data_IF_682624500638
#
_entry.id   IF_682624500638
#
_cell.length_a   1.000
_cell.length_b   1.000
_cell.length_c   1.000
_cell.angle_alpha   90.00
_cell.angle_beta   90.00
_cell.angle_gamma   90.00
#
_symmetry.space_group_name_H-M   'P 1'
#
loop_
_entity.id
_entity.type
_entity.pdbx_description
1 polymer ?
#
# COMPACT_ATOMS: atom_id res chain seq x y z
N UNK A 1 10.55 -0.41 10.37
CA UNK A 1 8.86 0.67 9.78
C UNK A 1 8.51 1.63 10.35
N UNK A 2 8.46 1.31 11.38
CA UNK A 2 7.67 2.71 12.39
C UNK A 2 8.78 4.05 12.24
N UNK A 3 10.22 3.76 12.23
CA UNK A 3 10.71 5.19 12.01
C UNK A 3 9.99 6.31 10.97
N UNK A 4 10.42 5.24 9.41
CA UNK A 4 10.14 5.81 8.40
C UNK A 4 8.61 6.56 8.35
N UNK A 5 7.70 5.48 8.38
CA UNK A 5 6.41 5.35 8.99
C UNK A 5 6.36 7.18 9.84
N UNK A 6 7.10 7.39 10.88
CA UNK A 6 7.24 8.89 11.77
C UNK A 6 7.91 9.70 10.93
N UNK A 7 8.76 9.63 10.44
CA UNK A 7 9.26 10.40 9.49
C UNK A 7 8.74 10.92 8.10
N UNK A 8 7.36 9.97 7.83
CA UNK A 8 6.39 10.29 7.08
C UNK A 8 5.21 11.60 7.43
N UNK A 9 5.08 10.87 8.66
CA UNK A 9 3.67 11.62 9.22
C UNK A 9 3.67 12.39 10.28
N UNK A 10 4.87 13.05 10.86
CA UNK A 10 5.41 13.37 12.17
C UNK A 10 4.66 15.44 12.02
N UNK A 11 3.86 15.62 12.43
CA UNK A 11 3.28 16.76 12.50
C UNK A 11 2.94 17.18 11.43
N UNK A 12 2.45 16.06 10.59
CA UNK A 12 1.77 16.79 8.91
C UNK A 12 0.12 15.67 9.60
N UNK A 13 -0.50 16.76 8.40
CA UNK A 13 -1.88 16.58 8.10
C UNK A 13 -2.22 15.34 7.24
N UNK A 14 -2.78 14.21 8.12
CA UNK A 14 -2.49 12.82 6.99
C UNK A 14 -4.14 12.22 6.70
N UNK A 15 -3.91 12.18 5.40
CA UNK A 15 -5.13 11.49 4.72
C UNK A 15 -5.68 9.99 4.48
N UNK A 16 -6.57 9.05 4.74
CA UNK A 16 -6.04 7.93 3.98
C UNK A 16 -7.15 7.61 3.00
N UNK A 17 -6.53 7.79 1.72
CA UNK A 17 -7.85 7.55 0.56
C UNK A 17 -7.92 6.20 0.61
N UNK A 18 -9.53 5.91 1.10
CA UNK A 18 -9.73 4.07 -0.02
C UNK A 18 -9.34 3.43 1.94
N UNK A 19 -10.54 3.27 2.22
CA UNK A 19 -10.76 2.80 3.41
C UNK A 19 -11.00 1.70 3.56
N UNK A 20 -10.67 0.78 2.47
CA UNK A 20 -10.65 -0.89 2.59
C UNK A 20 -9.85 -2.11 3.53
N UNK A 21 -9.62 -3.03 3.34
CA UNK A 21 -8.43 -3.89 4.05
C UNK A 21 -7.28 -2.55 4.03
N UNK A 22 -6.35 -2.43 2.75
CA UNK A 22 -5.36 -1.71 3.39
C UNK A 22 -4.95 -0.31 3.78
N UNK A 23 -6.45 0.14 3.48
CA UNK A 23 -6.52 1.31 4.32
C UNK A 23 -7.15 1.63 6.05
N UNK A 24 -7.92 0.16 6.28
CA UNK A 24 -7.58 -0.22 7.84
C UNK A 24 -6.49 -0.81 8.40
N UNK A 25 -5.39 -1.21 7.51
CA UNK A 25 -3.84 -1.73 8.00
C UNK A 25 -3.21 -0.48 8.13
N UNK A 26 -3.45 0.57 7.64
CA UNK A 26 -2.31 1.93 6.91
C UNK A 26 -3.04 2.88 8.38
N UNK A 27 -4.09 2.67 8.70
CA UNK A 27 -5.16 3.44 10.15
C UNK A 27 -3.67 2.38 11.05
N UNK A 28 -3.90 1.26 11.36
CA UNK A 28 -3.26 0.97 12.60
C UNK A 28 -1.52 0.79 12.43
N UNK A 29 -0.64 1.25 11.53
CA UNK A 29 0.08 1.67 11.65
C UNK A 29 0.41 3.07 11.68
N UNK A 30 -0.39 4.19 11.33
CA UNK A 30 -0.19 5.26 11.71
C UNK A 30 -0.56 5.96 13.34
N UNK A 31 -1.59 5.04 13.98
CA UNK A 31 -2.25 4.69 15.39
C UNK A 31 -1.27 4.34 16.27
N UNK A 32 -0.65 3.17 15.64
CA UNK A 32 0.83 2.61 16.30
C UNK A 32 2.24 3.36 16.37
N UNK A 33 2.13 4.33 15.61
CA UNK A 33 3.38 5.19 15.15
C UNK A 33 3.10 6.49 15.83
N UNK A 34 1.85 6.88 15.62
CA UNK A 34 1.84 8.85 16.53
C UNK A 34 2.42 9.43 15.65
N UNK A 35 1.91 10.78 16.01
CA UNK A 35 3.34 11.55 16.37
C UNK A 35 2.35 12.89 15.03
N UNK A 36 1.17 12.91 14.20
CA UNK A 36 0.51 13.69 12.86
C UNK A 36 0.11 14.74 13.53
N UNK A 37 -0.28 15.39 12.86
CA UNK A 37 -1.16 16.89 13.57
C UNK A 37 -2.70 16.25 13.37
N UNK A 38 -3.33 15.63 12.41
CA UNK A 38 -4.45 15.26 12.41
C UNK A 38 -4.50 14.35 11.42
N UNK A 39 -5.41 13.42 11.41
CA UNK A 39 -5.97 12.15 10.65
C UNK A 39 -7.19 12.25 10.27
N UNK A 40 -7.39 12.04 8.81
CA UNK A 40 -8.55 11.82 8.40
C UNK A 40 -8.48 10.69 7.53
N UNK A 41 -9.76 10.18 7.05
CA UNK A 41 -10.36 9.33 6.31
C UNK A 41 -10.84 9.51 4.75
N UNK A 42 -11.02 8.78 3.60
CA UNK A 42 -11.58 9.47 2.59
C UNK A 42 -12.00 8.14 2.11
N UNK A 43 -12.87 8.00 1.50
CA UNK A 43 -13.77 6.51 0.43
C UNK A 43 -15.04 7.16 -0.44
N UNK A 44 -15.18 6.29 -0.87
CA UNK A 44 -16.50 6.60 -2.14
C UNK A 44 -18.14 6.22 -1.86
N UNK A 45 -17.29 5.21 -0.38
CA UNK A 45 -18.67 4.81 -0.11
C UNK A 45 -18.64 5.24 1.49
N UNK A 46 -19.99 5.63 2.29
CA UNK A 46 -20.36 5.78 3.73
C UNK A 46 -19.16 5.04 4.19
N UNK A 47 -18.61 5.20 5.41
CA UNK A 47 -17.76 4.13 6.12
C UNK A 47 -18.48 4.05 7.27
N UNK A 48 -19.07 3.12 7.77
CA UNK A 48 -19.24 2.03 9.35
C UNK A 48 -17.88 2.62 9.64
N UNK A 49 -17.68 3.23 10.89
CA UNK A 49 -16.54 3.71 11.89
C UNK A 49 -17.05 3.19 12.79
N UNK A 50 -16.26 2.31 13.55
CA UNK A 50 -16.81 1.88 15.16
C UNK A 50 -15.79 2.82 15.88
N UNK A 51 -16.11 3.30 16.77
CA UNK A 51 -15.83 4.57 17.62
C UNK A 51 -15.02 3.61 18.38
N UNK A 52 -15.00 2.25 18.67
CA UNK A 52 -14.57 1.73 19.58
C UNK A 52 -13.25 1.21 19.78
N UNK A 53 -12.95 1.27 18.13
CA UNK A 53 -11.07 1.43 17.68
C UNK A 53 -10.90 2.52 16.66
N UNK A 54 -11.42 3.67 16.89
CA UNK A 54 -10.85 4.36 16.20
C UNK A 54 -10.73 5.91 17.01
N UNK A 55 -9.70 6.72 16.26
CA UNK A 55 -9.58 7.89 17.20
C UNK A 55 -11.13 8.64 17.14
N UNK A 56 -11.36 9.10 18.40
CA UNK A 56 -12.50 10.30 18.32
C UNK A 56 -12.23 11.12 17.36
N UNK A 57 -11.34 12.42 17.48
CA UNK A 57 -11.05 12.94 16.84
C UNK A 57 -10.70 12.97 14.68
N UNK A 58 -10.68 12.01 14.50
CA UNK A 58 -10.56 11.44 13.02
C UNK A 58 -11.75 11.59 12.05
N UNK A 59 -11.19 12.41 11.06
CA UNK A 59 -12.27 12.74 10.06
C UNK A 59 -12.66 12.30 9.50
N UNK A 60 -13.98 12.10 8.71
CA UNK A 60 -14.54 11.14 7.69
C UNK A 60 -14.94 11.63 6.70
N UNK A 61 -14.39 11.85 5.13
CA UNK A 61 -14.78 12.15 4.23
C UNK A 61 -15.25 10.84 3.32
N UNK A 62 -16.89 11.67 2.92
CA UNK A 62 -17.25 10.17 1.79
C UNK A 62 -18.22 10.84 0.43
N UNK A 63 -18.81 9.96 -0.07
CA UNK A 63 -19.23 10.18 -1.05
C UNK A 63 -18.59 10.75 -2.41
N UNK A 64 -19.42 11.42 -3.55
CA UNK A 64 -18.36 11.59 -4.68
C UNK A 64 -17.43 12.58 -4.90
N UNK A 65 -17.84 13.88 -3.74
CA UNK A 65 -16.45 14.74 -3.58
C UNK A 65 -15.23 14.47 -3.09
N UNK A 66 -15.19 12.79 -2.24
CA UNK A 66 -13.79 12.31 -1.28
C UNK A 66 -12.94 12.98 -2.04
N UNK A 67 -12.47 12.62 -2.99
CA UNK A 67 -11.20 13.20 -3.93
C UNK A 67 -10.84 14.59 -3.77
N UNK A 68 -12.28 15.41 -3.51
CA UNK A 68 -12.00 17.13 -3.78
C UNK A 68 -10.41 17.68 -2.84
N UNK A 69 -10.70 16.94 -1.39
CA UNK A 69 -10.24 17.92 -0.41
C UNK A 69 -8.33 16.98 0.02
N UNK A 70 -8.29 16.57 -1.04
CA UNK A 70 -6.64 16.30 -1.06
C UNK A 70 -5.63 16.85 -1.12
N UNK A 71 -6.22 17.98 -1.27
CA UNK A 71 -4.93 19.40 -1.38
C UNK A 71 -5.02 19.79 0.23
N UNK A 72 -5.78 19.84 1.25
CA UNK A 72 -5.77 19.73 2.42
C UNK A 72 -5.03 19.51 3.58
N UNK A 73 -4.32 18.21 2.35
CA UNK A 73 -3.27 17.44 3.82
C UNK A 73 -1.92 17.76 2.90
N UNK A 74 -1.32 17.40 3.93
CA UNK A 74 0.24 16.95 3.80
C UNK A 74 0.56 16.02 3.11
N UNK A 75 0.24 14.92 3.46
CA UNK A 75 0.19 13.34 3.14
C UNK A 75 -0.90 12.73 3.24
N UNK A 76 -1.23 12.24 1.92
CA UNK A 76 -1.99 10.95 1.67
C UNK A 76 -1.41 9.71 1.29
N UNK A 77 -2.16 9.05 2.11
CA UNK A 77 -1.55 7.32 1.68
C UNK A 77 -3.17 6.91 1.34
N UNK A 78 -2.46 6.44 0.02
CA UNK A 78 -3.61 6.29 -1.53
C UNK A 78 -3.32 4.20 -1.64
N UNK A 79 -4.82 3.84 -1.08
CA UNK A 79 -5.53 2.48 -1.81
C UNK A 79 -4.73 2.36 -3.03
N UNK A 80 -4.10 0.90 -3.75
CA UNK A 80 -3.85 0.59 -4.43
C UNK A 80 -5.49 0.95 -5.48
N UNK A 81 -6.78 0.65 -5.32
CA UNK A 81 -7.77 0.53 -6.25
C UNK A 81 -8.41 1.86 -6.20
N UNK A 82 -7.71 2.86 -5.51
CA UNK A 82 -8.20 4.33 -6.17
C UNK A 82 -7.60 4.91 -7.35
N UNK A 83 -8.60 5.06 -8.09
CA UNK A 83 -8.23 5.70 -9.05
C UNK A 83 -8.35 7.24 -9.03
N UNK A 84 -6.85 8.25 -8.58
CA UNK A 84 -6.70 9.54 -9.06
C UNK A 84 -7.52 10.33 -10.05
N UNK A 85 -8.13 11.39 -9.82
CA UNK A 85 -8.74 12.72 -10.36
C UNK A 85 -7.65 12.99 -11.58
N UNK A 86 -6.75 13.40 -10.55
CA UNK A 86 -5.81 14.16 -11.84
C UNK A 86 -4.52 13.25 -11.30
N UNK A 87 -3.30 13.75 -12.33
CA UNK A 87 -2.08 13.07 -12.28
C UNK A 87 -1.27 13.43 -10.38
N UNK A 88 -0.67 12.57 -9.81
CA UNK A 88 0.01 12.71 -8.67
C UNK A 88 0.85 14.05 -8.86
N UNK A 89 1.70 14.58 -9.41
CA UNK A 89 2.31 15.77 -9.45
C UNK A 89 1.57 17.07 -9.62
N UNK A 90 -0.14 17.06 -9.92
CA UNK A 90 -0.80 18.14 -9.76
C UNK A 90 -1.26 18.47 -8.20
N UNK A 91 -1.11 17.59 -7.69
CA UNK A 91 -1.74 17.83 -6.39
C UNK A 91 -0.30 18.22 -5.46
N UNK A 92 -0.67 19.30 -4.69
CA UNK A 92 0.10 19.60 -3.49
C UNK A 92 0.33 18.82 -2.37
N UNK A 93 -0.38 17.79 -2.50
CA UNK A 93 -0.06 16.82 -1.10
C UNK A 93 0.82 16.15 -1.61
N UNK A 94 1.69 15.03 -0.47
CA UNK A 94 2.42 14.24 -0.58
C UNK A 94 1.78 12.66 -0.86
N UNK A 95 1.62 12.58 -2.13
CA UNK A 95 0.86 11.09 -2.13
C UNK A 95 1.75 9.99 -1.86
N UNK A 96 1.64 8.82 -0.56
CA UNK A 96 2.26 7.23 -0.59
C UNK A 96 1.61 6.08 -0.66
N UNK A 97 1.97 5.14 -0.42
CA UNK A 97 1.21 3.51 -0.71
C UNK A 97 1.82 3.26 -0.04
N UNK A 98 1.39 2.01 1.15
CA UNK A 98 1.71 1.04 1.41
C UNK A 98 3.13 0.01 1.18
N UNK A 99 3.20 -0.25 -0.24
CA UNK A 99 3.67 -0.74 -0.94
C UNK A 99 5.29 -0.26 -1.14
N UNK A 100 4.80 1.11 -1.59
CA UNK A 100 5.88 2.29 -1.87
C UNK A 100 7.07 2.22 -0.47
N UNK A 101 6.54 2.40 0.38
CA UNK A 101 7.12 2.91 1.87
C UNK A 101 7.79 1.25 2.47
N UNK A 102 7.07 -0.09 2.19
CA UNK A 102 7.38 -1.12 2.37
C UNK A 102 8.72 -1.37 1.75
N UNK A 103 8.84 -1.01 0.24
CA UNK A 103 9.80 -1.42 -0.41
C UNK A 103 10.77 -0.49 0.15
N UNK A 104 10.54 0.54 0.47
CA UNK A 104 11.64 1.76 0.96
C UNK A 104 12.58 1.21 1.86
N UNK A 105 11.78 0.08 2.63
CA UNK A 105 12.21 -0.02 4.08
C UNK A 105 12.78 -1.15 3.73
N UNK A 106 12.35 -2.74 3.02
CA UNK A 106 12.57 -3.81 2.94
C UNK A 106 13.18 -4.17 1.31
N UNK A 107 13.19 -3.55 0.48
CA UNK A 107 13.54 -3.89 -0.80
C UNK A 107 14.15 -4.48 -1.23
N UNK A 108 15.48 -4.83 -0.42
CA UNK A 108 17.04 -5.40 -0.72
C UNK A 108 16.58 -6.31 -0.17
N UNK A 109 15.45 -7.15 0.86
CA UNK A 109 14.78 -8.58 1.25
C UNK A 109 13.98 -8.89 0.67
N UNK A 110 13.63 -8.33 -0.16
CA UNK A 110 12.10 -8.31 -1.41
C UNK A 110 12.36 -9.40 -2.58
N UNK A 111 11.67 -10.19 -2.82
CA UNK A 111 11.47 -10.26 -4.62
C UNK A 111 10.34 -10.38 -4.80
N UNK A 112 9.70 -9.19 -5.21
CA UNK A 112 8.54 -9.05 -6.27
C UNK A 112 8.18 -9.90 -7.21
N UNK A 113 6.84 -10.32 -7.39
CA UNK A 113 6.03 -10.96 -8.18
C UNK A 113 5.24 -10.71 -9.11
N UNK A 114 5.21 -9.88 -10.36
CA UNK A 114 4.07 -9.07 -10.88
C UNK A 114 3.75 -9.83 -12.22
N UNK A 115 2.60 -9.46 -13.24
CA UNK A 115 2.13 -9.65 -14.14
C UNK A 115 0.82 -9.77 -14.36
N UNK A 116 0.40 -10.48 -15.72
CA UNK A 116 -1.09 -10.03 -15.51
C UNK A 116 -1.60 -11.34 -15.33
N UNK A 117 -1.43 -13.02 -15.12
CA UNK A 117 -1.82 -14.05 -15.22
C UNK A 117 -0.41 -14.78 -13.96
N UNK A 118 -0.78 -15.40 -13.21
CA UNK A 118 0.09 -16.49 -12.35
C UNK A 118 0.99 -15.97 -11.53
N UNK A 119 0.56 -14.78 -10.84
CA UNK A 119 0.87 -13.70 -9.62
C UNK A 119 1.19 -14.57 -8.38
N UNK A 120 -0.04 -15.08 -8.06
CA UNK A 120 -0.46 -16.34 -6.85
C UNK A 120 0.13 -17.28 -6.71
N UNK A 121 0.18 -18.09 -7.90
CA UNK A 121 0.83 -19.56 -8.28
C UNK A 121 2.35 -19.53 -7.28
N UNK A 122 3.17 -18.52 -8.56
CA UNK A 122 4.15 -18.19 -8.40
C UNK A 122 4.88 -17.72 -7.36
N UNK A 123 4.11 -16.75 -6.68
CA UNK A 123 4.44 -16.42 -5.19
C UNK A 123 4.29 -17.19 -3.99
N UNK A 124 3.28 -17.91 -3.75
CA UNK A 124 3.33 -19.00 -2.79
C UNK A 124 3.68 -20.29 -3.01
N UNK A 125 4.27 -20.56 -5.03
CA UNK A 125 5.46 -21.85 -5.19
C UNK A 125 6.80 -21.38 -4.44
N UNK A 126 6.68 -19.94 -4.84
CA UNK A 126 8.41 -19.51 -4.42
C UNK A 126 8.90 -18.88 -2.70
N UNK A 127 7.75 -19.14 -2.15
CA UNK A 127 7.52 -18.99 -0.91
C UNK A 127 7.55 -20.53 -0.24
N UNK A 128 7.23 -21.28 -0.06
CA UNK A 128 6.90 -22.88 -0.33
C UNK A 128 8.38 -23.51 -0.43
N UNK A 129 9.04 -23.09 -1.76
CA UNK A 129 10.06 -23.76 -1.73
C UNK A 129 11.48 -22.93 -0.91
N UNK A 130 11.35 -21.95 -0.54
CA UNK A 130 12.36 -21.11 0.51
C UNK A 130 11.91 -21.81 1.97
N UNK A 131 10.60 -22.10 1.92
CA UNK A 131 10.41 -22.77 3.29
C UNK A 131 10.81 -24.14 3.75
N UNK A 132 10.82 -24.77 2.28
CA UNK A 132 11.57 -26.14 2.40
C UNK A 132 12.92 -26.12 2.32
N UNK A 133 13.64 -25.20 2.27
CA UNK A 133 15.06 -24.72 2.06
C UNK A 133 15.39 -24.31 3.37
N UNK A 134 14.66 -24.69 4.03
CA UNK A 134 14.86 -23.67 5.48
C UNK A 134 14.77 -22.26 6.18
N UNK A 135 14.19 -21.59 5.12
CA UNK A 135 14.33 -20.13 4.60
C UNK A 135 13.38 -19.92 5.88
N UNK A 136 13.16 -18.87 6.50
CA UNK A 136 12.17 -18.18 7.63
C UNK A 136 11.51 -16.99 6.53
N UNK A 137 10.86 -17.45 5.25
CA UNK A 137 10.65 -16.74 3.93
C UNK A 137 8.89 -16.33 4.81
N UNK A 138 8.26 -15.00 4.44
CA UNK A 138 7.36 -14.05 4.78
C UNK A 138 6.68 -14.44 3.38
N UNK A 139 5.20 -14.06 2.91
CA UNK A 139 4.55 -14.52 2.27
C UNK A 139 3.45 -13.42 2.58
N UNK A 140 3.32 -12.20 1.12
CA UNK A 140 2.46 -10.60 2.04
C UNK A 140 2.35 -10.07 0.39
N UNK A 141 1.40 -9.14 0.58
CA UNK A 141 1.17 -8.25 -0.64
C UNK A 141 0.03 -8.28 -1.05
N UNK A 142 -0.87 -8.59 -2.47
CA UNK A 142 -1.89 -8.86 -2.89
C UNK A 142 -2.47 -9.52 -2.34
N UNK A 143 -1.69 -10.84 -2.25
CA UNK A 143 -2.08 -11.93 -1.59
C UNK A 143 -1.68 -12.19 -0.01
N UNK A 144 -2.42 -13.21 0.59
CA UNK A 144 -1.66 -13.18 2.35
C UNK A 144 -2.25 -11.92 2.76
N UNK A 145 -0.84 -11.21 3.57
CA UNK A 145 -1.29 -10.38 4.25
C UNK A 145 -0.87 -9.13 4.13
N UNK A 146 -1.13 -8.41 4.59
CA UNK A 146 -0.78 -6.84 4.24
C UNK A 146 0.59 -6.53 4.39
N UNK A 147 1.44 -5.87 3.39
CA UNK A 147 2.74 -5.47 4.20
C UNK A 147 2.78 -5.00 5.47
N UNK A 148 2.11 -4.38 6.02
CA UNK A 148 1.84 -3.32 7.00
C UNK A 148 1.56 -4.13 8.56
N UNK A 149 0.94 -4.99 8.02
CA UNK A 149 0.82 -5.88 9.34
C UNK A 149 1.96 -7.25 9.69
N UNK A 150 2.85 -7.14 8.76
CA UNK A 150 4.18 -8.21 8.54
C UNK A 150 5.12 -7.20 9.65
N UNK A 151 5.11 -6.13 9.26
CA UNK A 151 7.07 -5.74 9.76
C UNK A 151 7.32 -6.24 10.54
N UNK A 152 7.11 -6.08 11.90
CA UNK A 152 7.36 -6.74 12.97
C UNK A 152 8.06 -8.12 13.12
N UNK A 153 7.43 -8.68 11.95
CA UNK A 153 7.67 -10.23 12.04
C UNK A 153 9.24 -10.44 11.05
N UNK A 154 9.29 -9.11 10.17
CA UNK A 154 10.37 -9.36 9.52
C UNK A 154 12.23 -8.97 9.72
N UNK A 155 12.81 -9.62 10.29
CA UNK A 155 14.02 -9.60 10.61
C UNK A 155 15.38 -8.85 9.16
N UNK A 156 16.75 -9.09 9.90
CA UNK A 156 17.54 -8.51 8.90
C UNK A 156 17.72 -9.34 7.78
N UNK A 157 17.48 -10.87 7.86
CA UNK A 157 17.98 -11.81 6.68
C UNK A 157 16.66 -12.63 6.32
N UNK A 158 15.58 -12.62 6.85
CA UNK A 158 14.24 -12.60 6.39
C UNK A 158 13.55 -12.49 4.94
N UNK A 159 13.74 -13.61 4.00
CA UNK A 159 13.20 -13.13 2.55
C UNK A 159 11.42 -12.44 2.71
N UNK A 160 11.23 -12.06 2.16
CA UNK A 160 10.31 -11.53 1.53
C UNK A 160 9.57 -12.47 0.37
N UNK A 161 8.37 -12.65 0.29
CA UNK A 161 7.72 -12.92 -1.43
C UNK A 161 6.69 -12.01 -1.12
N UNK A 162 6.86 -10.98 -2.10
CA UNK A 162 5.81 -9.88 -2.33
C UNK A 162 4.69 -10.08 -3.84
N UNK A 163 3.61 -10.43 -3.26
CA UNK A 163 2.87 -10.28 -4.68
C UNK A 163 2.74 -9.03 -4.80
N UNK A 164 2.77 -8.10 -6.23
CA UNK A 164 2.76 -6.99 -6.50
C UNK A 164 1.62 -7.04 -7.51
N UNK A 165 -0.03 -6.43 -7.59
CA UNK A 165 -0.68 -5.76 -8.42
C UNK A 165 -0.11 -4.53 -9.20
N UNK A 166 -0.48 -4.28 -10.62
CA UNK A 166 -0.35 -3.32 -10.84
C UNK A 166 -1.17 -1.79 -10.39
N UNK A 167 -1.79 -2.01 -9.93
CA UNK A 167 -2.48 -0.93 -8.97
C UNK A 167 -1.13 -0.79 -8.00
N UNK A 168 -0.69 -1.67 -7.12
CA UNK A 168 -0.08 -1.15 -6.08
C UNK A 168 1.63 -0.83 -7.13
N UNK A 169 1.90 -0.91 -8.10
CA UNK A 169 3.11 -0.40 -8.71
C UNK A 169 2.84 0.71 -9.47
N UNK A 170 1.91 0.85 -9.81
CA UNK A 170 1.66 2.29 -10.21
C UNK A 170 2.09 3.88 -10.51
N UNK A 171 2.51 3.81 -9.07
CA UNK A 171 2.98 5.19 -8.35
C UNK A 171 4.30 4.58 -7.83
N UNK A 172 4.97 3.84 -7.95
CA UNK A 172 6.11 2.74 -7.25
C UNK A 172 7.10 3.36 -7.73
N UNK A 173 8.02 4.22 -7.22
CA UNK A 173 9.50 4.93 -7.57
C UNK A 173 10.59 4.08 -7.16
N UNK A 174 10.42 3.15 -6.09
CA UNK A 174 11.69 1.78 -5.84
C UNK A 174 10.47 0.36 -6.60
N UNK A 175 11.85 -0.10 -6.67
CA UNK A 175 11.92 -1.62 -6.96
C UNK A 175 12.39 -3.04 -5.86
N UNK A 176 12.21 -3.92 -5.39
CA UNK A 176 12.56 -4.95 -4.37
C UNK A 176 13.65 -4.94 -5.66
N UNK A 177 14.92 -6.07 -4.45
CA UNK A 177 16.04 -6.53 -4.96
C UNK A 177 16.23 -7.10 -6.18
N UNK A 178 14.95 -8.03 -6.07
CA UNK A 178 14.75 -9.41 -7.29
C UNK A 178 13.10 -8.82 -7.82
N UNK A 179 12.87 -8.39 -8.89
CA UNK A 179 11.72 -8.60 -9.52
C UNK A 179 11.25 -9.51 -10.50
N UNK A 180 10.00 -9.95 -10.93
CA UNK A 180 9.92 -11.18 -11.74
C UNK A 180 8.15 -10.59 -12.42
N UNK A 181 8.64 -10.58 -13.59
CA UNK A 181 7.30 -10.22 -14.45
C UNK A 181 6.83 -11.18 -15.49
N UNK A 182 6.01 -12.12 -15.02
CA UNK A 182 5.22 -12.98 -15.63
C UNK A 182 5.24 -13.34 -16.80
N UNK A 183 4.37 -12.50 -17.29
CA UNK A 183 3.74 -11.80 -18.72
C UNK A 183 2.97 -10.70 -18.57
N UNK A 184 2.71 -9.87 -19.28
CA UNK A 184 1.55 -8.91 -19.97
C UNK A 184 1.10 -9.25 -20.97
N UNK A 185 -0.91 -9.14 -20.09
CA UNK A 185 -1.49 -8.94 -21.74
C UNK A 185 -2.64 -7.99 -21.56
N UNK A 186 -3.32 -7.93 -22.56
CA UNK A 186 -4.35 -6.92 -22.01
C UNK A 186 -5.39 -7.16 -20.68
N UNK A 187 -5.41 -6.27 -19.97
CA UNK A 187 -6.28 -6.30 -18.83
C UNK A 187 -6.49 -5.48 -17.72
N UNK A 188 -7.45 -5.10 -16.98
CA UNK A 188 -7.68 -3.54 -16.43
C UNK A 188 -7.93 -2.14 -17.30
N UNK A 189 -8.05 -2.22 -18.25
CA UNK A 189 -8.86 -1.41 -19.46
C UNK A 189 -9.77 -0.55 -19.09
N UNK A 190 -10.65 -1.24 -18.16
CA UNK A 190 -11.49 0.06 -17.03
C UNK A 190 -10.55 0.91 -16.55
N UNK A 191 -9.71 1.20 -16.13
CA UNK A 191 -8.50 1.92 -15.25
C UNK A 191 -7.78 2.37 -16.12
N UNK A 192 -6.73 1.39 -16.68
CA UNK A 192 -5.74 2.15 -17.38
C UNK A 192 -5.87 2.55 -18.88
N UNK A 193 -7.42 2.50 -19.72
CA UNK A 193 -7.38 2.67 -21.20
C UNK A 193 -6.64 2.17 -21.98
N UNK A 194 -5.50 1.63 -22.12
CA UNK A 194 -4.74 1.34 -23.13
C UNK A 194 -3.97 0.23 -22.54
N UNK A 195 -3.54 -0.78 -23.17
CA UNK A 195 -1.82 -1.83 -22.49
C UNK A 195 -0.91 -0.74 -22.24
N UNK A 196 -0.64 0.04 -23.61
CA UNK A 196 0.55 0.99 -23.18
C UNK A 196 0.50 1.51 -21.45
N UNK A 197 -0.54 2.18 -20.96
CA UNK A 197 -0.47 2.87 -20.08
C UNK A 197 -0.86 1.17 -18.79
N UNK A 198 -0.87 -0.41 -19.04
CA UNK A 198 -1.04 -0.70 -18.13
C UNK A 198 0.63 -1.19 -18.20
#
# INVERSE_FOLDING_TARGET
>A
MQKLIRETIEGQRVLILGFGREGKSTLRMIEKVGGYQSLAVADQKPLQIDTLFYPEDMEVIYGETYQDYLNEFDVVFKSPGIVLKQDPGEYTCRIVSQTELFLKRFGKQTVGITGTKGKSTVTTLLHHILCKAGKKAILAGNIGILVFDIVDQIGEETPVVLELSCHQLEYASVSPHTAVLLNLYEEHLDHYKTLERY
#
